data_IF_858929940434
#
_entry.id   IF_858929940434
#
_cell.length_a   1.000
_cell.length_b   1.000
_cell.length_c   1.000
_cell.angle_alpha   90.00
_cell.angle_beta   90.00
_cell.angle_gamma   90.00
#
_symmetry.space_group_name_H-M   'P 1'
#
loop_
_entity.id
_entity.type
_entity.pdbx_description
1 polymer ?
#
# COMPACT_ATOMS: atom_id res chain seq x y z
N UNK A 1 10.72 -18.09 -10.31
CA UNK A 1 10.68 -17.26 -11.48
C UNK A 1 10.66 -15.52 -10.80
N UNK A 2 9.79 -15.48 -9.86
CA UNK A 2 9.40 -14.41 -9.24
C UNK A 2 10.44 -13.94 -7.97
N UNK A 3 11.43 -15.17 -7.60
CA UNK A 3 12.69 -14.55 -6.63
C UNK A 3 13.64 -14.16 -7.60
N UNK A 4 13.48 -14.21 -8.64
CA UNK A 4 14.87 -13.99 -9.43
C UNK A 4 14.71 -12.75 -10.06
N UNK A 5 12.92 -12.47 -10.24
CA UNK A 5 12.48 -11.00 -10.54
C UNK A 5 13.03 -10.22 -9.21
N UNK A 6 12.73 -10.18 -7.97
CA UNK A 6 12.99 -9.73 -7.28
C UNK A 6 14.16 -9.63 -6.36
N UNK A 7 15.34 -10.53 -6.99
CA UNK A 7 16.54 -10.37 -6.50
C UNK A 7 16.84 -9.71 -7.40
N UNK A 8 16.78 -9.13 -8.61
CA UNK A 8 17.52 -8.59 -9.68
C UNK A 8 16.76 -7.23 -9.35
N UNK A 9 15.41 -6.56 -9.00
CA UNK A 9 15.27 -5.46 -8.79
C UNK A 9 15.73 -5.07 -7.43
N UNK A 10 16.58 -5.84 -6.39
CA UNK A 10 16.91 -5.78 -5.35
C UNK A 10 18.53 -5.26 -5.75
N UNK A 11 19.20 -6.29 -6.59
CA UNK A 11 20.65 -5.78 -7.11
C UNK A 11 20.59 -4.17 -8.00
N UNK A 12 19.49 -3.61 -8.49
CA UNK A 12 19.77 -2.77 -9.35
C UNK A 12 19.42 -1.39 -8.45
N UNK A 13 18.88 -1.92 -7.48
CA UNK A 13 18.17 -0.75 -6.57
C UNK A 13 19.22 0.00 -6.17
N UNK A 14 20.57 -0.62 -5.92
CA UNK A 14 21.98 0.03 -5.45
C UNK A 14 22.54 0.79 -6.44
N UNK A 15 22.17 1.21 -7.86
CA UNK A 15 22.80 2.02 -8.58
C UNK A 15 22.33 3.62 -8.09
N UNK A 16 20.56 3.48 -8.22
CA UNK A 16 19.81 4.87 -7.81
C UNK A 16 20.23 5.62 -6.30
N UNK A 17 20.13 4.14 -5.67
CA UNK A 17 21.06 4.54 -4.23
C UNK A 17 22.16 5.11 -3.74
N UNK A 18 22.62 4.68 -4.94
CA UNK A 18 24.40 5.22 -4.19
C UNK A 18 24.38 6.56 -4.96
N UNK A 19 23.86 7.09 -6.21
CA UNK A 19 23.61 7.79 -6.85
C UNK A 19 23.43 9.41 -6.24
N UNK A 20 21.78 8.65 -5.59
CA UNK A 20 20.91 9.97 -4.26
C UNK A 20 21.97 10.27 -3.16
N UNK A 21 22.38 8.86 -2.64
CA UNK A 21 23.21 9.09 -1.51
C UNK A 21 24.18 9.56 -1.85
N UNK A 22 25.15 9.79 -2.85
CA UNK A 22 26.58 10.14 -2.91
C UNK A 22 25.86 11.92 -2.77
N UNK A 23 25.06 12.49 -3.42
CA UNK A 23 24.18 13.61 -3.48
C UNK A 23 24.11 13.99 -2.17
N UNK A 24 23.44 13.27 -1.58
CA UNK A 24 22.95 13.86 0.06
C UNK A 24 24.23 13.97 1.25
N UNK A 25 25.12 12.81 0.83
CA UNK A 25 26.56 12.71 1.66
C UNK A 25 27.45 14.08 1.24
N UNK A 26 27.30 14.36 0.26
CA UNK A 26 28.49 15.56 0.17
C UNK A 26 27.18 16.62 0.52
N UNK A 27 26.16 17.35 -0.13
CA UNK A 27 25.68 18.49 0.82
C UNK A 27 24.96 18.44 1.92
N UNK A 28 24.58 17.55 2.74
CA UNK A 28 23.95 17.56 4.06
C UNK A 28 25.41 16.40 5.00
N UNK A 29 25.88 15.63 4.90
CA UNK A 29 26.86 14.73 5.64
C UNK A 29 28.63 15.08 5.39
N UNK A 30 29.01 14.07 6.34
CA UNK A 30 30.36 13.55 5.84
C UNK A 30 31.23 13.20 4.79
N UNK A 31 30.21 13.08 4.09
CA UNK A 31 30.76 12.33 2.90
C UNK A 31 31.09 10.63 2.33
N UNK A 32 30.17 10.07 3.50
CA UNK A 32 30.35 8.91 3.99
C UNK A 32 28.79 8.03 3.15
N UNK A 33 28.85 8.44 1.59
CA UNK A 33 27.88 7.33 1.20
C UNK A 33 27.93 6.00 1.78
N UNK A 34 28.74 5.42 1.85
CA UNK A 34 29.15 3.64 2.02
C UNK A 34 27.72 3.62 3.58
N UNK A 35 27.75 4.45 4.29
CA UNK A 35 26.68 4.37 5.63
C UNK A 35 25.26 4.50 4.84
N UNK A 36 24.65 4.93 4.14
CA UNK A 36 23.57 4.90 3.32
C UNK A 36 23.35 3.33 2.53
N UNK A 37 24.43 2.80 2.12
CA UNK A 37 24.60 1.64 1.19
C UNK A 37 24.55 0.68 2.10
N UNK A 38 24.73 0.62 3.48
CA UNK A 38 25.17 -0.09 4.10
C UNK A 38 23.43 -0.26 4.94
N UNK A 39 22.66 1.00 5.33
CA UNK A 39 21.39 0.92 5.55
C UNK A 39 20.39 0.44 4.67
N UNK A 40 20.58 0.86 3.45
CA UNK A 40 20.12 -0.16 1.77
C UNK A 40 19.91 -1.31 2.17
N UNK A 41 21.29 -1.84 2.30
CA UNK A 41 21.21 -3.28 2.45
C UNK A 41 20.60 -4.25 3.51
N UNK A 42 20.40 -3.37 4.77
CA UNK A 42 20.27 -4.07 5.82
C UNK A 42 18.12 -4.02 5.38
N UNK A 43 17.85 -3.02 5.06
CA UNK A 43 16.94 -2.54 4.94
C UNK A 43 15.75 -4.12 3.75
N UNK A 44 16.88 -4.59 2.94
CA UNK A 44 16.67 -5.25 1.68
C UNK A 44 16.83 -6.84 2.66
N UNK A 45 17.93 -6.44 3.56
CA UNK A 45 17.87 -8.14 3.96
C UNK A 45 16.51 -8.40 4.73
N UNK A 46 16.29 -7.49 5.43
CA UNK A 46 15.10 -7.13 6.11
C UNK A 46 13.64 -7.64 5.58
N UNK A 47 13.57 -6.97 4.30
CA UNK A 47 12.28 -7.15 3.49
C UNK A 47 12.65 -8.62 2.67
N UNK A 48 13.38 -9.18 2.80
CA UNK A 48 13.71 -10.59 2.22
C UNK A 48 13.28 -11.72 3.56
N UNK A 49 13.60 -10.96 4.46
CA UNK A 49 13.75 -12.22 5.43
C UNK A 49 11.88 -11.99 5.75
N UNK A 50 11.38 -10.87 5.41
CA UNK A 50 9.85 -11.01 5.88
C UNK A 50 8.81 -11.83 4.69
N UNK A 51 9.48 -11.47 3.26
CA UNK A 51 8.82 -11.92 1.96
C UNK A 51 8.73 -13.31 2.36
N UNK A 52 9.87 -13.93 2.79
CA UNK A 52 10.42 -15.67 2.84
C UNK A 52 9.74 -15.81 3.96
N UNK A 53 9.75 -15.10 5.05
CA UNK A 53 8.63 -15.67 6.61
C UNK A 53 6.80 -15.80 6.02
N UNK A 54 6.58 -14.68 5.32
CA UNK A 54 5.30 -14.16 4.55
C UNK A 54 4.85 -15.80 3.56
N UNK A 55 5.88 -15.75 2.72
CA UNK A 55 6.02 -17.00 1.57
C UNK A 55 5.31 -18.44 2.64
N UNK A 56 5.88 -19.08 3.96
CA UNK A 56 5.89 -19.83 4.60
C UNK A 56 4.23 -20.00 5.04
N UNK A 57 3.81 -18.88 5.61
CA UNK A 57 2.89 -18.94 5.98
C UNK A 57 1.34 -18.97 5.14
N UNK A 58 0.39 -20.61 5.55
CA UNK A 58 -0.60 -20.45 4.01
C UNK A 58 -1.85 -19.65 4.54
N UNK A 59 -2.05 -19.15 3.10
CA UNK A 59 -3.15 -18.32 2.85
C UNK A 59 -4.40 -17.84 3.45
N UNK A 60 -4.59 -18.94 3.92
CA UNK A 60 -6.00 -19.23 4.74
C UNK A 60 -6.02 -18.57 6.05
N UNK A 61 -4.80 -18.05 6.95
CA UNK A 61 -4.46 -17.38 7.50
C UNK A 61 -4.76 -15.42 7.12
N UNK A 62 -4.18 -15.09 6.07
CA UNK A 62 -4.55 -13.88 6.03
C UNK A 62 -6.23 -13.39 5.87
N UNK A 63 -7.01 -14.69 5.70
CA UNK A 63 -8.46 -14.30 5.49
C UNK A 63 -8.55 -13.87 6.61
N UNK A 64 -8.25 -14.40 8.15
CA UNK A 64 -8.80 -13.93 9.19
C UNK A 64 -8.04 -12.35 9.48
N UNK A 65 -6.71 -12.04 9.60
CA UNK A 65 -5.79 -11.22 9.63
C UNK A 65 -6.15 -10.16 8.92
N UNK A 66 -7.06 -10.09 7.79
CA UNK A 66 -7.54 -8.92 6.99
C UNK A 66 -8.63 -8.68 7.58
N UNK A 67 -9.44 -8.79 8.30
CA UNK A 67 -10.55 -8.59 9.21
C UNK A 67 -10.00 -8.01 10.43
N UNK A 68 -9.05 -8.40 11.15
CA UNK A 68 -8.33 -7.52 12.32
C UNK A 68 -7.76 -6.62 12.06
N UNK A 69 -7.17 -6.82 11.36
CA UNK A 69 -6.21 -5.49 10.53
C UNK A 69 -7.16 -4.12 10.22
N UNK A 70 -8.27 -4.50 9.28
CA UNK A 70 -8.96 -3.30 8.31
C UNK A 70 -9.21 -2.04 9.61
N UNK A 71 -9.98 -2.10 10.84
CA UNK A 71 -10.18 -1.47 12.09
C UNK A 71 -9.19 -0.38 12.51
N UNK A 72 -8.15 -1.51 12.75
CA UNK A 72 -6.56 -0.87 12.99
C UNK A 72 -5.89 0.15 11.93
N UNK A 73 -6.09 -0.11 10.91
CA UNK A 73 -5.67 0.82 9.40
C UNK A 73 -6.08 1.59 9.50
N UNK A 74 -7.94 1.81 9.63
CA UNK A 74 -8.74 3.10 9.69
C UNK A 74 -8.38 3.37 10.69
N UNK A 75 -8.09 3.40 12.00
CA UNK A 75 -7.65 3.74 12.82
C UNK A 75 -6.12 4.84 12.83
N UNK A 76 -5.54 4.38 11.71
CA UNK A 76 -4.33 4.24 11.53
C UNK A 76 -4.03 5.76 10.75
N UNK A 77 -5.26 5.57 9.90
CA UNK A 77 -5.45 6.94 8.61
C UNK A 77 -5.83 7.40 9.25
N UNK A 78 -7.07 7.51 10.06
CA UNK A 78 -7.47 8.65 10.71
C UNK A 78 -6.59 9.55 11.69
N UNK A 79 -5.66 9.01 12.92
CA UNK A 79 -4.18 9.35 13.34
C UNK A 79 -3.55 10.22 12.17
N UNK A 80 -3.18 9.30 11.26
CA UNK A 80 -2.39 10.24 10.32
C UNK A 80 -2.76 11.53 9.70
N UNK A 81 -4.34 11.35 9.33
CA UNK A 81 -5.00 12.50 8.79
C UNK A 81 -5.14 13.91 9.84
N UNK A 82 -5.91 13.72 11.58
CA UNK A 82 -5.65 14.56 12.29
C UNK A 82 -4.29 15.02 13.07
N UNK A 83 -2.92 14.04 13.25
CA UNK A 83 -2.13 14.60 13.40
C UNK A 83 -1.17 15.54 12.24
N UNK A 84 -1.58 15.76 11.28
CA UNK A 84 -0.82 16.44 10.29
C UNK A 84 1.13 16.62 10.14
N UNK A 85 1.54 15.95 10.44
CA UNK A 85 3.27 15.92 10.87
C UNK A 85 3.40 16.88 9.45
N UNK A 86 4.06 17.82 9.41
CA UNK A 86 5.10 18.20 8.46
C UNK A 86 6.75 17.60 8.92
N UNK A 87 6.70 16.90 7.98
CA UNK A 87 8.50 16.64 8.01
C UNK A 87 9.18 17.18 7.03
N UNK A 88 10.12 17.84 7.24
CA UNK A 88 10.85 19.04 6.08
C UNK A 88 10.21 20.10 5.29
N UNK A 89 9.07 20.66 5.92
CA UNK A 89 8.37 21.37 5.41
C UNK A 89 7.38 21.06 3.97
N UNK A 90 7.28 19.96 4.01
CA UNK A 90 6.46 19.02 3.11
C UNK A 90 5.41 18.57 3.99
N UNK A 91 3.70 18.95 3.32
CA UNK A 91 2.90 18.11 3.79
C UNK A 91 3.09 17.25 3.93
N UNK A 92 3.22 16.11 5.18
CA UNK A 92 4.21 14.69 5.35
C UNK A 92 3.04 14.37 6.12
N UNK A 93 1.57 15.00 6.01
CA UNK A 93 0.65 14.47 7.08
C UNK A 93 -0.06 12.80 6.17
N UNK A 94 0.92 12.14 6.00
CA UNK A 94 0.66 10.67 5.45
C UNK A 94 2.06 10.33 6.02
N UNK A 95 2.63 10.22 7.08
CA UNK A 95 3.63 9.56 7.76
C UNK A 95 3.50 9.45 9.50
N UNK A 96 3.67 8.39 10.60
CA UNK A 96 4.03 8.20 10.86
C UNK A 96 4.83 7.95 12.02
N UNK A 97 5.85 9.14 12.97
CA UNK A 97 6.88 9.18 13.41
C UNK A 97 6.51 7.78 14.92
N UNK A 98 7.20 6.58 14.64
CA UNK A 98 7.14 5.57 15.86
C UNK A 98 8.00 6.27 16.64
N UNK A 99 7.28 6.72 17.87
CA UNK A 99 8.39 7.10 19.42
C UNK A 99 9.45 5.59 19.70
N UNK A 100 10.58 6.38 20.13
CA UNK A 100 11.48 5.62 20.72
C UNK A 100 12.16 4.57 19.52
N UNK A 101 11.95 4.66 18.26
CA UNK A 101 12.92 4.11 17.67
C UNK A 101 13.20 4.78 16.66
N UNK A 102 12.63 6.39 16.36
CA UNK A 102 12.49 6.97 14.97
C UNK A 102 12.40 6.50 13.63
N UNK A 103 12.16 5.35 13.66
CA UNK A 103 11.80 5.04 12.55
C UNK A 103 10.02 5.71 11.76
N UNK A 104 9.96 6.36 10.75
CA UNK A 104 8.98 6.81 10.31
C UNK A 104 8.08 5.62 9.15
N UNK A 105 7.08 5.04 9.41
CA UNK A 105 6.13 4.33 8.41
C UNK A 105 4.57 5.32 8.12
N UNK A 106 4.57 4.86 6.76
CA UNK A 106 3.41 5.17 6.30
C UNK A 106 2.02 4.69 5.98
N UNK A 107 0.90 4.86 6.92
CA UNK A 107 -0.28 3.53 7.30
C UNK A 107 -1.34 3.26 5.94
N UNK A 108 -0.81 4.48 5.11
CA UNK A 108 -1.73 3.89 3.22
C UNK A 108 -1.10 2.72 2.64
N UNK A 109 0.45 2.73 2.89
CA UNK A 109 1.30 1.46 2.80
C UNK A 109 0.54 -0.01 3.21
N UNK A 110 0.77 0.22 4.72
CA UNK A 110 -0.40 -0.97 4.83
C UNK A 110 -1.86 -1.63 4.32
N UNK A 111 -2.74 -0.29 4.30
CA UNK A 111 -4.06 0.23 3.84
C UNK A 111 -3.90 -0.64 2.80
N UNK A 112 -3.24 -0.11 2.14
CA UNK A 112 -2.99 -0.82 0.33
C UNK A 112 -3.02 -2.28 0.67
N UNK A 113 -2.27 -3.24 1.33
CA UNK A 113 -1.79 -4.41 1.59
C UNK A 113 -3.37 -4.97 2.27
N UNK A 114 -3.67 -4.65 3.27
CA UNK A 114 -4.85 -5.01 3.81
C UNK A 114 -5.98 -5.10 3.07
N UNK A 115 -6.31 -3.73 2.72
CA UNK A 115 -7.43 -3.34 1.44
C UNK A 115 -7.52 -4.54 0.03
N UNK A 116 -6.43 -4.69 -0.22
CA UNK A 116 -6.10 -5.93 -1.43
C UNK A 116 -6.33 -7.36 -0.75
N UNK A 117 -6.36 -7.70 0.32
CA UNK A 117 -6.29 -8.91 1.09
C UNK A 117 -7.92 -8.98 1.26
N UNK A 118 -8.51 -7.90 1.92
CA UNK A 118 -9.76 -8.00 1.88
C UNK A 118 -10.48 -7.82 0.79
N UNK A 119 -10.40 -7.37 -0.55
CA UNK A 119 -11.27 -7.66 -1.58
C UNK A 119 -10.83 -8.56 -2.79
N UNK A 120 -9.25 -8.98 -2.26
CA UNK A 120 -9.28 -10.63 -2.86
C UNK A 120 -10.15 -11.94 -2.13
N UNK A 121 -10.22 -11.93 -0.39
CA UNK A 121 -11.26 -12.27 -0.09
C UNK A 121 -12.97 -12.56 0.07
N UNK A 122 -13.06 -11.38 -0.30
CA UNK A 122 -14.57 -10.83 -0.62
C UNK A 122 -14.57 -11.61 -2.06
N UNK A 123 -13.61 -11.63 -3.07
CA UNK A 123 -14.25 -12.01 -4.57
C UNK A 123 -14.58 -13.61 -4.76
N UNK A 124 -12.95 -14.39 -3.83
CA UNK A 124 -12.76 -15.62 -3.58
C UNK A 124 -14.10 -16.08 -2.98
N UNK A 125 -15.02 -15.77 -1.84
CA UNK A 125 -16.15 -16.01 -1.14
C UNK A 125 -17.68 -15.97 -2.36
N UNK A 126 -17.19 -14.89 -3.29
CA UNK A 126 -18.53 -14.54 -4.31
C UNK A 126 -18.49 -15.38 -5.73
N UNK A 127 -17.19 -16.16 -6.07
CA UNK A 127 -16.57 -16.32 -7.20
C UNK A 127 -18.03 -17.34 -8.03
N UNK A 128 -18.51 -17.84 -7.64
CA UNK A 128 -19.75 -18.97 -8.15
C UNK A 128 -20.98 -18.42 -7.94
N UNK A 129 -20.75 -17.21 -7.30
CA UNK A 129 -22.64 -16.43 -7.21
C UNK A 129 -22.76 -15.17 -8.32
N UNK A 130 -23.81 -14.96 -8.75
CA UNK A 130 -24.18 -14.15 -9.60
C UNK A 130 -24.47 -12.61 -8.66
N UNK A 131 -23.18 -12.18 -8.70
CA UNK A 131 -22.86 -10.93 -8.65
C UNK A 131 -23.98 -9.83 -8.74
N UNK A 132 -24.67 -8.70 -8.05
CA UNK A 132 -25.38 -8.09 -8.48
C UNK A 132 -24.62 -6.71 -7.76
N UNK A 133 -24.60 -5.37 -8.20
CA UNK A 133 -23.65 -4.13 -8.21
C UNK A 133 -24.36 -3.61 -6.64
N UNK A 134 -25.49 -3.86 -6.21
CA UNK A 134 -26.28 -3.36 -5.22
C UNK A 134 -25.74 -4.64 -3.84
N UNK A 135 -25.40 -5.85 -4.08
CA UNK A 135 -25.06 -7.10 -3.53
C UNK A 135 -23.93 -6.57 -3.05
N UNK A 136 -22.56 -6.17 -3.90
CA UNK A 136 -21.60 -5.53 -3.50
C UNK A 136 -21.32 -4.18 -2.69
N UNK A 137 -22.20 -3.63 -2.99
CA UNK A 137 -21.93 -2.41 -2.80
C UNK A 137 -21.82 -2.71 -1.06
N UNK A 138 -22.20 -2.55 -0.40
CA UNK A 138 -21.99 -2.67 1.06
C UNK A 138 -20.51 -3.34 1.43
N UNK A 139 -20.36 -4.88 1.25
CA UNK A 139 -19.48 -5.62 1.62
C UNK A 139 -17.99 -5.85 0.86
N UNK A 140 -18.29 -5.16 -0.17
CA UNK A 140 -16.79 -4.58 -1.13
C UNK A 140 -16.82 -3.14 -0.98
N UNK A 141 -17.54 -2.30 -2.17
CA UNK A 141 -17.25 -0.98 -2.16
C UNK A 141 -16.96 -0.20 -0.89
N UNK A 142 -18.39 0.18 -0.37
CA UNK A 142 -17.92 0.97 1.24
C UNK A 142 -16.58 0.68 1.67
N UNK A 143 -16.35 -0.13 2.14
CA UNK A 143 -15.03 -0.24 2.55
C UNK A 143 -14.13 0.40 1.92
N UNK A 144 -13.98 0.18 0.54
CA UNK A 144 -12.88 0.29 -0.28
C UNK A 144 -12.82 2.03 -0.37
N UNK A 145 -14.09 2.40 -0.57
CA UNK A 145 -14.03 4.09 -0.84
C UNK A 145 -14.15 4.76 0.56
N UNK A 146 -14.31 3.99 2.06
CA UNK A 146 -13.90 4.86 3.07
C UNK A 146 -12.38 4.56 3.45
N UNK A 147 -11.23 4.06 2.93
CA UNK A 147 -9.89 3.79 2.58
C UNK A 147 -9.40 4.76 1.69
N UNK A 148 -10.07 4.81 0.42
CA UNK A 148 -9.63 5.73 -0.36
C UNK A 148 -9.54 7.37 -0.17
N UNK A 149 -11.07 7.58 0.44
CA UNK A 149 -11.43 9.10 1.20
C UNK A 149 -10.33 9.55 1.99
N UNK A 150 -9.97 8.20 3.27
CA UNK A 150 -9.17 8.79 3.97
C UNK A 150 -7.81 8.84 3.44
N UNK A 151 -6.93 8.21 2.22
CA UNK A 151 -5.81 8.78 1.97
C UNK A 151 -5.76 9.64 0.92
N UNK A 152 -6.81 9.81 0.26
CA UNK A 152 -6.91 11.10 -0.68
C UNK A 152 -6.92 12.46 -0.01
N UNK A 153 -6.31 12.79 0.49
CA UNK A 153 -6.28 14.51 0.79
C UNK A 153 -4.72 14.60 1.40
N UNK A 154 -4.26 13.23 1.79
CA UNK A 154 -3.05 13.39 2.32
C UNK A 154 -2.14 12.96 0.83
N UNK A 155 -2.43 12.04 -0.01
CA UNK A 155 -1.75 11.84 -1.42
C UNK A 155 -2.66 11.32 -2.20
N UNK A 156 -3.04 11.87 -3.24
CA UNK A 156 -3.64 11.65 -4.74
C UNK A 156 -2.85 10.34 -5.32
N UNK A 157 -1.98 10.54 -5.47
CA UNK A 157 -0.83 9.37 -6.27
C UNK A 157 -1.22 8.09 -5.57
N UNK A 158 -1.32 8.03 -4.42
CA UNK A 158 -1.40 6.71 -3.29
C UNK A 158 -2.67 6.04 -3.78
N UNK A 159 -3.28 6.94 -3.97
CA UNK A 159 -4.90 6.63 -3.52
C UNK A 159 -5.11 6.38 -5.46
N UNK A 160 -5.13 7.01 -6.13
CA UNK A 160 -5.53 6.68 -7.61
C UNK A 160 -4.80 5.04 -7.99
N UNK A 161 -3.42 5.06 -7.36
CA UNK A 161 -2.34 3.78 -7.43
C UNK A 161 -3.27 2.40 -6.87
N UNK A 162 -3.73 2.74 -5.80
CA UNK A 162 -4.81 1.63 -4.82
C UNK A 162 -5.99 1.35 -5.73
N UNK A 163 -6.70 2.27 -5.72
CA UNK A 163 -8.06 2.35 -6.90
C UNK A 163 -7.60 1.31 -8.08
N UNK A 164 -6.79 1.71 -8.46
CA UNK A 164 -6.33 1.05 -9.90
C UNK A 164 -5.81 -0.27 -9.71
N UNK A 165 -5.20 -0.65 -8.59
CA UNK A 165 -5.03 -2.18 -8.14
C UNK A 165 -6.23 -3.04 -7.92
N UNK A 166 -7.43 -2.22 -7.40
CA UNK A 166 -8.23 -3.14 -6.51
C UNK A 166 -9.27 -3.32 -7.86
N UNK A 167 -9.68 -2.61 -9.08
CA UNK A 167 -10.09 -2.51 -10.31
C UNK A 167 -9.61 -3.79 -11.05
N UNK A 168 -8.38 -3.41 -11.14
CA UNK A 168 -7.35 -4.96 -11.67
C UNK A 168 -7.95 -6.13 -10.74
N UNK A 169 -7.94 -6.52 -9.52
CA UNK A 169 -7.98 -7.19 -9.28
C UNK A 169 -9.38 -7.49 -8.59
N UNK A 170 -10.35 -6.86 -9.04
CA UNK A 170 -11.99 -7.05 -9.28
C UNK A 170 -12.52 -7.72 -10.51
N UNK A 171 -11.40 -7.03 -11.07
CA UNK A 171 -11.88 -7.81 -12.84
C UNK A 171 -11.15 -9.05 -13.17
N UNK A 172 -9.53 -9.22 -12.20
CA UNK A 172 -8.90 -10.28 -12.27
C UNK A 172 -9.80 -11.79 -11.21
N UNK A 173 -10.76 -11.10 -10.19
CA UNK A 173 -11.59 -11.96 -9.22
C UNK A 173 -12.98 -12.42 -10.29
N UNK A 174 -13.54 -11.87 -11.19
CA UNK A 174 -14.62 -12.19 -12.23
C UNK A 174 -15.55 -11.52 -11.75
N UNK A 175 -15.50 -9.64 -11.05
CA UNK A 175 -16.32 -8.61 -11.17
C UNK A 175 -16.84 -8.23 -12.31
N UNK A 176 -18.43 -8.50 -12.38
CA UNK A 176 -19.10 -8.15 -13.95
C UNK A 176 -18.23 -6.67 -14.67
N UNK A 177 -17.84 -6.83 -15.52
CA UNK A 177 -17.17 -5.52 -16.36
C UNK A 177 -18.22 -4.01 -16.46
N UNK A 178 -19.21 -4.07 -16.41
CA UNK A 178 -20.49 -3.16 -16.62
C UNK A 178 -20.47 -2.52 -15.62
N UNK A 179 -19.96 -3.63 -14.25
CA UNK A 179 -20.24 -2.74 -12.99
C UNK A 179 -19.11 -1.63 -12.55
N UNK A 180 -17.68 -2.54 -13.02
CA UNK A 180 -16.64 -1.47 -12.91
C UNK A 180 -16.37 -0.37 -13.78
N UNK A 181 -17.01 -0.53 -15.13
CA UNK A 181 -16.93 0.73 -15.64
C UNK A 181 -18.04 2.18 -15.22
N UNK A 182 -18.81 1.33 -14.94
CA UNK A 182 -20.30 2.37 -13.97
C UNK A 182 -19.81 2.91 -13.13
N UNK A 183 -18.54 2.17 -12.72
CA UNK A 183 -17.97 2.94 -11.29
C UNK A 183 -16.33 4.28 -11.46
N UNK A 184 -15.93 3.65 -12.37
CA UNK A 184 -15.21 4.67 -13.27
C UNK A 184 -15.78 5.55 -14.14
N UNK A 185 -16.59 5.38 -15.04
CA UNK A 185 -17.83 6.46 -15.46
C UNK A 185 -17.71 7.39 -14.16
N UNK A 186 -18.47 6.80 -13.44
CA UNK A 186 -19.26 7.64 -12.03
C UNK A 186 -18.17 9.00 -11.48
N UNK A 187 -16.40 8.12 -11.06
CA UNK A 187 -15.98 9.01 -10.70
C UNK A 187 -15.26 10.10 -11.55
N UNK A 188 -14.95 9.68 -12.74
CA UNK A 188 -14.51 10.58 -13.68
C UNK A 188 -15.38 11.68 -13.81
N UNK A 189 -17.27 11.31 -14.14
CA UNK A 189 -17.83 12.40 -14.13
C UNK A 189 -18.29 13.31 -13.17
N UNK A 190 -17.45 13.16 -11.97
CA UNK A 190 -18.07 14.08 -10.67
C UNK A 190 -16.53 14.77 -10.20
N UNK A 191 -15.26 14.20 -10.82
CA UNK A 191 -13.74 14.78 -10.15
C UNK A 191 -13.22 15.03 -11.61
N UNK A 192 -14.14 15.32 -12.62
CA UNK A 192 -13.11 16.44 -13.69
C UNK A 192 -14.63 16.92 -14.62
#
# INVERSE_FOLDING_TARGET
MIWAIVALLAIFSFLPVYSAASNLAYTYGDGQTFSYLVKHFVHLFLGFSIIYGIHRIPYRYFKGLSMVMFPVVLILLLVTLLQGTTIDGANASRWIRVPFVGFTFQPSTLAALVLMVFVARYLSKVFEQKITFKSSLVPLWLPVFVVLILILPANFSTTAIIFTMILVLAFLGGYPLKYLGAIVNFIINNWF
#
